data_IF_578053727280
#
_entry.id   IF_578053727280
#
_cell.length_a   1.000
_cell.length_b   1.000
_cell.length_c   1.000
_cell.angle_alpha   90.00
_cell.angle_beta   90.00
_cell.angle_gamma   90.00
#
_symmetry.space_group_name_H-M   'P 1'
#
loop_
_entity.id
_entity.type
_entity.pdbx_description
1 polymer ?
#
# COMPACT_ATOMS: atom_id res chain seq x y z
N UNK A 1 -2.24 3.14 0.63
CA UNK A 1 -1.09 2.65 0.87
C UNK A 1 -1.33 1.39 1.36
N UNK A 2 0.25 0.18 1.05
CA UNK A 2 0.12 -0.88 1.06
C UNK A 2 1.65 -1.08 1.66
N UNK A 3 1.72 -1.45 2.80
CA UNK A 3 3.01 -1.74 3.59
C UNK A 3 3.32 -3.67 3.42
N UNK A 4 4.35 -3.65 2.56
CA UNK A 4 4.73 -5.13 2.33
C UNK A 4 4.96 -5.62 3.75
N UNK A 5 4.98 -7.10 4.23
CA UNK A 5 4.83 -7.48 5.47
C UNK A 5 4.73 -7.38 6.67
N UNK A 6 3.72 -6.38 6.99
CA UNK A 6 3.10 -5.26 7.93
C UNK A 6 1.86 -6.59 8.70
N UNK A 7 2.00 -6.77 9.85
CA UNK A 7 1.69 -7.62 10.93
C UNK A 7 0.87 -6.96 12.17
N UNK A 8 -0.48 -7.35 12.22
CA UNK A 8 -1.46 -6.84 13.42
C UNK A 8 -0.46 -6.41 14.84
N UNK A 9 0.39 -7.50 14.85
CA UNK A 9 0.67 -7.30 16.45
C UNK A 9 1.71 -5.89 16.45
N UNK A 10 2.19 -5.39 14.79
CA UNK A 10 2.93 -4.22 14.72
C UNK A 10 2.63 -2.84 15.72
N UNK A 11 0.93 -2.96 15.34
CA UNK A 11 -0.23 -1.97 16.08
C UNK A 11 -0.23 -2.21 16.97
N UNK A 12 -0.50 -3.43 17.56
CA UNK A 12 -1.72 -3.80 18.59
C UNK A 12 -0.61 -3.69 19.92
N UNK A 13 1.10 -4.23 19.60
CA UNK A 13 2.29 -4.10 20.80
C UNK A 13 2.12 -2.82 21.41
N UNK A 14 2.18 -2.81 22.57
CA UNK A 14 2.40 -1.43 23.63
C UNK A 14 3.17 -0.44 23.43
N UNK A 15 4.22 -1.13 23.10
CA UNK A 15 5.68 -0.34 22.55
C UNK A 15 5.77 -0.41 21.26
N UNK A 16 4.72 -0.33 20.73
CA UNK A 16 4.54 0.38 19.02
C UNK A 16 4.71 1.22 18.41
N UNK A 17 5.76 2.04 17.80
CA UNK A 17 6.12 2.67 17.23
C UNK A 17 4.38 3.87 16.52
N UNK A 18 3.70 3.00 16.12
CA UNK A 18 2.80 3.47 15.05
C UNK A 18 1.64 4.28 16.03
N UNK A 19 2.18 5.56 16.81
CA UNK A 19 1.36 6.15 17.97
C UNK A 19 0.37 6.83 17.22
N UNK A 20 0.40 7.69 15.78
CA UNK A 20 -1.00 7.79 15.31
C UNK A 20 -1.82 7.37 14.57
N UNK A 21 -1.78 6.33 14.21
CA UNK A 21 -2.30 5.15 13.82
C UNK A 21 -3.26 4.60 15.19
N UNK A 22 -2.50 4.31 16.18
CA UNK A 22 -3.52 3.80 17.33
C UNK A 22 -4.15 4.72 17.95
N UNK A 23 -3.78 6.18 18.14
CA UNK A 23 -4.44 7.62 18.36
C UNK A 23 -5.71 7.42 17.44
N UNK A 24 -5.32 7.68 16.52
CA UNK A 24 -6.40 7.71 14.98
C UNK A 24 -8.16 6.96 15.77
N UNK A 25 -7.16 4.96 16.11
CA UNK A 25 -8.61 4.02 16.38
C UNK A 25 -9.06 4.85 17.39
N UNK A 26 -8.23 4.72 18.71
CA UNK A 26 -8.76 5.55 20.25
C UNK A 26 -9.39 6.59 19.61
N UNK A 27 -9.40 7.33 19.12
CA UNK A 27 -10.37 8.74 19.06
C UNK A 27 -11.16 8.18 17.95
N UNK A 28 -11.41 7.38 17.70
CA UNK A 28 -12.55 7.09 16.93
C UNK A 28 -12.50 7.84 15.15
N UNK A 29 -11.62 8.06 15.08
CA UNK A 29 -11.42 8.97 13.32
C UNK A 29 -10.81 7.53 12.44
N UNK A 30 -10.58 6.56 13.16
CA UNK A 30 -10.52 5.39 12.12
C UNK A 30 -10.96 4.41 12.84
N UNK A 31 -11.35 3.24 11.94
CA UNK A 31 -11.67 1.82 12.46
C UNK A 31 -10.36 0.90 11.68
N UNK A 32 -10.01 -0.12 12.40
CA UNK A 32 -9.23 -0.89 12.10
C UNK A 32 -10.45 -2.61 11.83
N UNK A 33 -9.91 -3.34 10.76
CA UNK A 33 -9.76 -4.81 10.65
C UNK A 33 -8.38 -5.21 10.47
N UNK A 34 -8.77 -6.75 10.59
CA UNK A 34 -7.78 -7.80 11.03
C UNK A 34 -8.19 -9.17 9.47
N UNK A 35 -7.43 -8.96 8.70
CA UNK A 35 -7.52 -9.82 7.85
C UNK A 35 -6.29 -10.94 7.91
N UNK A 36 -7.14 -11.84 7.76
CA UNK A 36 -5.95 -13.34 7.81
C UNK A 36 -5.22 -13.87 6.34
N UNK A 37 -4.23 -13.62 6.34
CA UNK A 37 -3.40 -14.15 5.07
C UNK A 37 -2.98 -15.61 5.12
N UNK A 38 -3.13 -16.37 4.23
CA UNK A 38 -3.38 -18.17 4.65
C UNK A 38 -1.90 -18.01 3.60
N UNK A 39 -0.84 -19.02 4.05
CA UNK A 39 -0.15 -19.79 3.23
C UNK A 39 -0.19 -19.85 1.54
N UNK A 40 0.52 -19.89 0.90
CA UNK A 40 2.06 -19.19 1.25
C UNK A 40 1.60 -17.37 1.42
N UNK A 41 2.56 -17.02 2.16
CA UNK A 41 2.05 -15.05 2.17
C UNK A 41 3.31 -14.84 1.50
N UNK A 42 2.88 -14.64 -0.03
CA UNK A 42 4.21 -13.84 -1.20
C UNK A 42 3.16 -13.35 -1.62
N UNK A 43 4.06 -11.97 -1.83
CA UNK A 43 3.43 -10.66 -2.59
C UNK A 43 2.05 -10.57 -3.76
N UNK A 44 2.82 -11.06 -4.86
CA UNK A 44 1.94 -11.01 -5.20
C UNK A 44 0.44 -11.80 -5.74
N UNK A 45 1.16 -13.09 -5.14
CA UNK A 45 -0.92 -13.55 -4.30
C UNK A 45 -1.89 -12.62 -3.63
N UNK A 46 -0.63 -11.82 -3.05
CA UNK A 46 -1.92 -11.14 -1.89
C UNK A 46 -1.99 -10.00 -2.46
N UNK A 47 -1.51 -9.05 -3.77
CA UNK A 47 -2.11 -8.22 -4.54
C UNK A 47 -3.15 -8.52 -5.45
N UNK A 48 -2.97 -10.27 -5.79
CA UNK A 48 -4.59 -10.98 -6.38
C UNK A 48 -5.63 -10.50 -5.76
N UNK A 49 -5.08 -11.68 -4.33
CA UNK A 49 -6.35 -10.91 -3.56
C UNK A 49 -7.13 -10.09 -3.19
N UNK A 50 -6.25 -9.18 -3.06
CA UNK A 50 -6.72 -8.13 -2.44
C UNK A 50 -7.74 -7.03 -3.67
N UNK A 51 -6.99 -7.43 -4.82
CA UNK A 51 -8.09 -6.47 -6.15
C UNK A 51 -8.92 -7.40 -6.62
N UNK A 52 -8.66 -8.89 -6.57
CA UNK A 52 -10.12 -9.46 -7.06
C UNK A 52 -11.11 -10.25 -6.43
N UNK A 53 -10.55 -9.86 -5.03
CA UNK A 53 -11.40 -10.26 -3.76
C UNK A 53 -11.12 -12.49 -4.13
N UNK A 54 -10.68 -13.14 -4.91
CA UNK A 54 -10.46 -14.42 -4.54
C UNK A 54 -9.44 -14.44 -3.99
N UNK A 55 -9.56 -15.95 -3.14
CA UNK A 55 -8.23 -16.51 -2.25
C UNK A 55 -7.70 -17.38 -3.31
N UNK A 56 -6.13 -17.21 -3.53
CA UNK A 56 -5.72 -17.71 -4.65
C UNK A 56 -5.78 -18.98 -3.76
N UNK A 57 -5.34 -19.87 -4.44
CA UNK A 57 -5.12 -21.74 -4.23
C UNK A 57 -3.57 -22.03 -4.80
N UNK A 58 -3.18 -22.92 -3.55
CA UNK A 58 -1.86 -23.37 -3.88
C UNK A 58 -1.40 -23.44 -5.43
N UNK A 59 -2.35 -23.79 -6.08
CA UNK A 59 -2.56 -24.75 -7.61
C UNK A 59 -2.36 -23.51 -8.60
N UNK A 60 -3.10 -22.76 -8.15
CA UNK A 60 -3.17 -21.13 -9.11
C UNK A 60 -1.82 -20.88 -9.04
N UNK A 61 -1.28 -20.86 -7.56
CA UNK A 61 -0.40 -19.86 -7.53
C UNK A 61 1.38 -20.81 -8.10
N UNK A 62 1.08 -21.77 -8.14
CA UNK A 62 2.46 -22.73 -9.18
C UNK A 62 2.00 -22.45 -10.63
N UNK A 63 0.96 -22.53 -11.03
CA UNK A 63 0.82 -21.82 -12.20
C UNK A 63 0.99 -20.62 -13.01
N UNK A 64 0.55 -19.44 -12.07
CA UNK A 64 0.96 -18.08 -12.60
C UNK A 64 1.95 -17.58 -11.74
N UNK A 65 3.06 -18.57 -11.55
CA UNK A 65 3.99 -18.05 -10.92
C UNK A 65 5.29 -17.23 -12.63
N UNK A 66 4.62 -18.26 -13.32
CA UNK A 66 5.21 -17.38 -14.38
C UNK A 66 4.78 -16.52 -15.37
N UNK A 67 3.31 -16.32 -14.81
CA UNK A 67 2.04 -15.60 -15.77
C UNK A 67 2.63 -13.85 -15.22
N UNK A 68 2.81 -13.18 -16.48
CA UNK A 68 3.26 -11.33 -16.30
C UNK A 68 1.95 -10.97 -15.71
N UNK A 69 0.62 -10.93 -16.11
CA UNK A 69 -0.21 -10.56 -16.07
C UNK A 69 -1.57 -11.01 -15.36
N UNK A 70 -1.98 -10.49 -14.81
CA UNK A 70 -3.39 -10.61 -14.00
C UNK A 70 -5.02 -11.09 -15.18
N UNK A 71 -5.20 -12.32 -15.50
CA UNK A 71 -6.52 -12.78 -16.46
C UNK A 71 -7.56 -12.08 -15.36
N UNK A 72 -7.52 -12.35 -13.99
CA UNK A 72 -8.94 -11.84 -12.87
C UNK A 72 -9.37 -11.12 -13.06
N UNK A 73 -10.66 -10.40 -13.25
CA UNK A 73 -11.55 -9.33 -12.90
C UNK A 73 -11.17 -8.59 -12.01
N UNK A 74 -10.85 -7.86 -11.81
CA UNK A 74 -10.19 -6.94 -10.65
C UNK A 74 -10.56 -5.18 -10.19
N UNK A 75 -10.47 -4.97 -9.24
CA UNK A 75 -10.80 -3.59 -8.94
C UNK A 75 -10.10 -2.75 -9.21
N UNK A 76 -8.89 -3.05 -9.57
CA UNK A 76 -8.15 -2.21 -10.78
C UNK A 76 -8.26 -1.87 -11.75
N UNK A 77 -8.49 -3.19 -12.73
CA UNK A 77 -9.03 -2.91 -13.99
C UNK A 77 -10.47 -2.90 -14.48
N UNK A 78 -11.29 -2.69 -13.66
CA UNK A 78 -12.80 -2.22 -13.58
C UNK A 78 -12.54 -0.77 -13.51
N UNK A 79 -11.85 -0.19 -12.78
CA UNK A 79 -11.84 1.21 -12.28
C UNK A 79 -10.63 2.01 -13.68
N UNK A 80 -9.75 1.36 -14.39
CA UNK A 80 -9.28 1.29 -15.39
C UNK A 80 -10.39 1.86 -16.62
N UNK A 81 -11.02 0.48 -16.88
CA UNK A 81 -11.87 0.69 -17.65
C UNK A 81 -12.76 1.29 -17.39
N UNK A 82 -13.09 2.17 -16.31
CA UNK A 82 -14.60 2.90 -16.22
C UNK A 82 -13.79 4.45 -16.44
N UNK A 83 -12.84 4.74 -16.81
CA UNK A 83 -11.75 5.68 -17.31
C UNK A 83 -11.41 6.39 -15.82
N UNK A 84 -11.29 5.49 -15.15
CA UNK A 84 -10.37 6.74 -13.31
C UNK A 84 -8.99 6.30 -13.95
N UNK A 85 -8.78 7.74 -13.27
CA UNK A 85 -6.79 7.69 -13.19
C UNK A 85 -6.47 7.42 -12.12
N UNK A 86 -5.94 6.17 -12.32
CA UNK A 86 -5.17 5.55 -11.50
C UNK A 86 -3.50 6.09 -11.12
N UNK A 87 -3.10 6.58 -10.03
CA UNK A 87 -1.47 6.86 -9.81
C UNK A 87 -0.97 5.57 -9.14
N UNK A 88 0.41 5.26 -9.74
CA UNK A 88 0.72 4.08 -8.91
C UNK A 88 2.23 4.36 -8.53
N UNK A 89 2.58 3.92 -7.27
CA UNK A 89 4.07 4.40 -6.59
C UNK A 89 4.72 2.65 -6.29
N UNK A 90 5.68 2.04 -6.10
CA UNK A 90 5.75 0.93 -5.64
C UNK A 90 6.42 -0.45 -6.33
N UNK A 91 6.09 -1.22 -5.08
CA UNK A 91 6.73 -2.72 -6.30
C UNK A 91 6.14 -2.77 -7.66
N UNK A 92 7.10 -2.63 -8.50
CA UNK A 92 7.22 -3.43 -9.96
C UNK A 92 6.15 -4.50 -10.24
N UNK A 93 5.49 -5.55 -9.57
CA UNK A 93 4.87 -6.64 -9.40
C UNK A 93 2.97 -6.03 -9.26
N UNK A 94 3.03 -4.90 -9.43
CA UNK A 94 1.41 -3.98 -10.09
C UNK A 94 1.38 -3.38 -10.96
N UNK A 95 2.78 -3.30 -11.67
CA UNK A 95 2.93 -3.02 -13.14
C UNK A 95 2.69 -4.12 -13.91
N UNK A 96 3.28 -5.35 -13.43
CA UNK A 96 3.25 -6.29 -14.33
C UNK A 96 1.98 -6.39 -14.45
N UNK A 97 1.25 -7.18 -13.19
CA UNK A 97 -0.28 -7.55 -12.91
C UNK A 97 -1.29 -6.82 -13.57
N UNK A 98 -1.40 -5.26 -13.53
CA UNK A 98 -2.02 -4.53 -14.08
C UNK A 98 -1.66 -3.62 -15.34
N UNK A 99 -1.24 -4.48 -16.77
CA UNK A 99 -0.47 -3.45 -17.64
C UNK A 99 -1.59 -2.35 -17.76
N UNK A 100 -1.17 -1.32 -18.47
CA UNK A 100 -1.94 -0.24 -18.81
C UNK A 100 -3.15 0.46 -18.23
N UNK A 101 -3.52 0.01 -16.72
CA UNK A 101 -4.13 0.11 -15.90
C UNK A 101 -3.68 1.80 -15.30
N UNK A 102 -2.26 2.07 -14.82
CA UNK A 102 -1.79 3.74 -14.53
C UNK A 102 -2.05 4.49 -15.81
N UNK A 103 -2.18 6.14 -15.22
CA UNK A 103 -2.03 7.64 -16.01
C UNK A 103 -0.99 7.75 -15.40
N UNK A 104 -0.44 7.35 -14.90
CA UNK A 104 0.96 7.72 -13.84
C UNK A 104 1.71 6.89 -12.97
N UNK A 105 3.28 6.04 -13.26
CA UNK A 105 3.37 4.82 -12.50
C UNK A 105 4.66 4.69 -12.42
N UNK A 106 5.47 4.36 -11.55
CA UNK A 106 6.70 4.39 -10.90
C UNK A 106 6.56 2.77 -10.14
N UNK A 107 7.91 2.06 -10.79
CA UNK A 107 7.90 0.99 -10.30
C UNK A 107 9.64 0.76 -9.05
N UNK A 108 10.03 0.68 -7.82
CA UNK A 108 10.67 0.00 -7.52
C UNK A 108 10.47 -1.49 -7.15
N UNK A 109 12.09 -1.95 -7.98
CA UNK A 109 12.33 -3.42 -7.81
C UNK A 109 12.10 -4.46 -6.59
N UNK A 110 11.72 -5.07 -6.35
CA UNK A 110 11.75 -6.13 -4.81
C UNK A 110 13.04 -6.97 -4.73
N UNK A 111 14.02 -6.82 -6.02
CA UNK A 111 14.95 -8.17 -5.72
C UNK A 111 16.18 -7.31 -5.24
N UNK A 112 16.33 -6.52 -4.50
CA UNK A 112 17.72 -5.61 -3.50
C UNK A 112 16.65 -5.52 -2.67
N UNK A 113 17.12 -6.64 -1.71
CA UNK A 113 16.13 -6.59 -0.23
C UNK A 113 17.11 -6.06 1.09
N UNK A 114 18.70 -6.03 0.51
CA UNK A 114 19.56 -4.91 1.19
C UNK A 114 18.99 -3.31 1.33
N UNK A 115 18.37 -3.19 0.53
CA UNK A 115 17.62 -1.46 0.31
C UNK A 115 16.38 -1.97 1.08
N UNK A 116 16.45 -1.21 2.48
CA UNK A 116 14.94 -0.40 2.77
C UNK A 116 15.04 0.82 2.97
N UNK A 117 15.21 1.30 2.44
CA UNK A 117 15.59 3.38 2.37
C UNK A 117 15.25 3.53 1.12
N UNK A 118 16.16 3.15 0.49
CA UNK A 118 16.26 3.93 -0.29
C UNK A 118 14.77 3.51 -1.56
N UNK A 119 14.83 2.52 -1.86
CA UNK A 119 13.60 1.56 -1.74
C UNK A 119 11.49 2.23 -1.42
N UNK A 120 11.79 2.55 -0.19
CA UNK A 120 10.85 3.58 0.22
C UNK A 120 10.91 5.27 -0.08
N UNK A 121 12.24 5.63 -0.38
CA UNK A 121 12.15 6.99 -0.59
C UNK A 121 11.66 7.30 -2.26
N UNK A 122 12.24 6.37 -2.55
CA UNK A 122 11.44 6.26 -4.02
C UNK A 122 10.26 6.18 -4.54
N UNK A 123 9.55 5.82 -3.41
CA UNK A 123 8.05 5.62 -3.47
C UNK A 123 7.57 7.14 -3.05
N UNK A 124 8.36 7.58 -1.94
CA UNK A 124 7.46 8.80 -0.81
C UNK A 124 8.16 10.15 -1.91
N UNK A 125 9.24 10.34 -2.58
CA UNK A 125 9.73 11.35 -3.01
C UNK A 125 8.04 11.86 -4.09
N UNK A 126 7.58 11.37 -4.34
CA UNK A 126 6.32 11.66 -5.53
C UNK A 126 5.10 12.28 -4.29
N UNK A 127 4.85 11.51 -2.83
CA UNK A 127 3.63 11.88 -1.74
C UNK A 127 3.52 13.36 -2.36
N UNK A 128 4.18 14.32 -1.87
CA UNK A 128 3.74 15.60 -1.85
C UNK A 128 3.29 16.04 -3.07
N UNK A 129 3.80 15.56 -4.39
CA UNK A 129 3.09 16.05 -5.69
C UNK A 129 1.84 15.54 -5.70
N UNK A 130 1.94 14.03 -5.29
CA UNK A 130 0.78 13.28 -5.35
C UNK A 130 -0.84 14.27 -4.79
N UNK A 131 0.11 14.63 -3.51
CA UNK A 131 -0.75 15.33 -2.49
C UNK A 131 -1.25 16.44 -2.75
N UNK A 132 -0.62 17.06 -3.70
CA UNK A 132 -1.11 18.62 -4.32
C UNK A 132 -2.29 18.38 -5.54
N UNK A 133 -1.69 17.88 -6.56
CA UNK A 133 -2.75 17.37 -7.70
C UNK A 133 -3.81 16.79 -7.36
N UNK A 134 -4.59 17.14 -8.18
CA UNK A 134 -5.95 16.49 -8.94
C UNK A 134 -6.01 15.84 -9.82
N UNK A 135 -5.25 15.26 -10.31
CA UNK A 135 -4.21 14.11 -11.68
C UNK A 135 -5.34 12.66 -11.86
N UNK A 136 -5.65 12.37 -10.31
CA UNK A 136 -5.88 11.03 -10.03
C UNK A 136 -7.32 10.96 -9.42
N UNK A 137 -7.95 9.57 -9.54
CA UNK A 137 -8.90 9.13 -8.90
C UNK A 137 -8.78 8.12 -7.76
N UNK A 138 -7.59 7.73 -8.06
CA UNK A 138 -7.39 6.28 -7.23
C UNK A 138 -5.82 6.72 -7.29
N UNK A 139 -5.18 6.70 -6.09
CA UNK A 139 -3.69 6.40 -5.41
C UNK A 139 -3.54 5.21 -4.75
N UNK A 140 -2.50 4.57 -5.74
CA UNK A 140 -2.18 3.60 -4.75
C UNK A 140 -0.42 3.77 -4.41
N UNK A 141 -0.35 3.53 -3.41
CA UNK A 141 1.56 3.28 -2.84
C UNK A 141 1.72 2.06 -2.39
N UNK A 142 2.82 1.61 -2.62
CA UNK A 142 3.23 0.25 -1.85
C UNK A 142 4.49 0.34 -1.75
N UNK A 143 4.80 0.19 -0.48
CA UNK A 143 6.01 0.12 0.00
C UNK A 143 6.60 -1.00 0.40
N UNK A 144 7.72 -1.21 0.38
CA UNK A 144 8.60 -2.71 0.40
C UNK A 144 9.62 -2.96 1.97
N UNK A 145 10.24 -1.29 2.56
CA UNK A 145 11.39 -1.49 3.03
C UNK A 145 11.14 -2.21 4.18
N UNK A 146 9.73 -2.43 4.90
CA UNK A 146 9.39 -3.40 6.01
C UNK A 146 9.89 -4.72 5.84
N UNK A 147 9.14 -5.47 4.54
CA UNK A 147 9.79 -6.49 4.23
C UNK A 147 11.10 -7.05 3.84
N UNK A 148 11.77 -6.04 3.32
CA UNK A 148 12.91 -5.97 3.44
C UNK A 148 13.94 -5.64 4.26
N UNK A 149 13.39 -4.87 5.51
CA UNK A 149 14.47 -5.28 6.90
C UNK A 149 14.31 -7.05 7.51
N UNK A 150 13.26 -6.94 7.57
CA UNK A 150 12.33 -8.67 8.01
C UNK A 150 13.72 -9.81 6.90
N UNK A 151 14.09 -9.39 5.82
CA UNK A 151 14.42 -10.42 5.28
C UNK A 151 15.97 -10.30 5.79
N UNK A 152 16.48 -9.10 5.22
CA UNK A 152 18.04 -8.75 5.65
C UNK A 152 18.73 -8.78 6.98
N UNK A 153 17.83 -8.09 7.79
CA UNK A 153 17.79 -8.04 9.13
C UNK A 153 16.92 -8.87 10.50
N UNK A 154 16.09 -9.41 9.82
CA UNK A 154 14.74 -10.35 11.14
C UNK A 154 13.93 -9.68 11.70
N UNK A 155 12.94 -10.24 11.99
CA UNK A 155 11.71 -9.71 12.40
C UNK A 155 11.67 -9.24 13.77
N UNK A 156 13.10 -9.40 14.30
CA UNK A 156 13.27 -9.07 15.41
C UNK A 156 14.14 -7.40 15.17
N UNK A 157 15.08 -7.11 14.23
CA UNK A 157 15.82 -6.31 14.38
C UNK A 157 15.23 -4.81 14.99
N UNK A 158 16.14 -4.28 15.00
CA UNK A 158 15.44 -2.59 15.96
C UNK A 158 15.13 -1.58 14.60
N UNK A 159 15.56 -2.18 13.51
CA UNK A 159 15.28 -1.31 12.34
C UNK A 159 13.70 -1.84 11.79
N UNK A 160 13.18 -2.85 12.54
CA UNK A 160 11.65 -2.78 12.17
C UNK A 160 10.91 -1.39 13.00
N UNK A 161 11.39 -0.92 13.98
CA UNK A 161 10.95 -0.36 15.03
C UNK A 161 10.84 1.34 14.13
N UNK A 162 11.89 1.67 13.58
CA UNK A 162 12.39 2.45 12.98
C UNK A 162 11.66 2.57 11.57
N UNK A 163 10.82 1.77 11.25
CA UNK A 163 10.50 1.46 9.75
C UNK A 163 9.16 1.33 10.11
N UNK A 164 8.85 1.21 10.87
CA UNK A 164 7.00 1.47 11.16
C UNK A 164 6.77 2.92 11.79
N UNK A 165 7.97 3.20 12.24
CA UNK A 165 7.82 4.95 12.83
C UNK A 165 7.34 5.74 10.98
N UNK A 166 8.14 5.22 10.34
CA UNK A 166 8.21 5.94 9.27
C UNK A 166 6.78 5.56 8.54
N UNK A 167 6.79 4.50 8.64
CA UNK A 167 4.85 4.28 7.76
C UNK A 167 3.90 4.98 8.80
N UNK A 168 3.95 5.24 9.80
CA UNK A 168 2.89 6.04 10.87
C UNK A 168 2.88 7.45 10.56
N UNK A 169 4.35 7.80 10.42
CA UNK A 169 4.14 9.43 9.62
C UNK A 169 4.24 9.44 8.34
N UNK A 170 3.96 8.48 7.46
CA UNK A 170 3.56 8.70 6.02
C UNK A 170 2.16 8.57 5.94
N UNK A 171 1.96 7.73 7.17
CA UNK A 171 0.00 7.41 7.33
C UNK A 171 -0.21 9.00 7.82
N UNK A 172 0.29 9.62 8.76
CA UNK A 172 0.08 10.64 9.43
C UNK A 172 -0.12 12.15 8.13
N UNK A 173 1.09 12.09 7.22
CA UNK A 173 0.64 13.13 5.94
C UNK A 173 -0.22 13.03 5.01
N UNK A 174 -0.77 11.32 4.61
CA UNK A 174 -1.84 11.36 3.93
C UNK A 174 -3.24 12.02 4.43
N UNK A 175 -3.10 10.95 5.84
CA UNK A 175 -4.45 11.83 6.32
C UNK A 175 -4.70 13.21 6.85
N UNK A 176 -3.77 13.86 6.70
CA UNK A 176 -3.59 15.70 7.20
C UNK A 176 -4.05 16.12 6.15
N UNK A 177 -3.61 15.77 4.89
CA UNK A 177 -3.60 16.53 3.46
C UNK A 177 -5.12 15.93 2.69
N UNK A 178 -5.65 14.80 3.36
CA UNK A 178 -6.87 14.40 2.35
C UNK A 178 -8.07 14.76 3.40
N UNK A 179 -8.04 14.74 4.88
CA UNK A 179 -8.87 15.16 6.12
C UNK A 179 -9.65 16.72 5.70
N UNK A 180 -8.31 17.67 5.35
CA UNK A 180 -8.52 18.74 4.96
C UNK A 180 -9.20 19.01 3.44
N UNK A 181 -8.60 18.38 2.50
CA UNK A 181 -9.47 18.68 1.32
C UNK A 181 -11.09 17.89 1.13
N UNK A 182 -11.08 17.17 2.14
CA UNK A 182 -12.43 16.16 2.17
C UNK A 182 -13.41 17.51 2.80
N UNK A 183 -12.96 17.88 3.59
CA UNK A 183 -13.53 18.73 4.60
C UNK A 183 -14.10 20.11 4.14
N UNK A 184 -12.27 20.97 3.10
CA UNK A 184 -12.97 21.72 2.18
C UNK A 184 -14.40 21.54 1.03
N UNK A 185 -14.13 20.39 0.92
CA UNK A 185 -15.16 19.94 -0.23
C UNK A 185 -16.79 19.72 0.27
N UNK A 186 -16.62 19.10 1.48
CA UNK A 186 -18.52 19.76 2.36
C UNK A 186 -18.44 20.90 2.67
N UNK A 187 -17.39 21.78 3.06
CA UNK A 187 -18.10 23.17 3.31
C UNK A 187 -18.67 24.24 2.54
N UNK A 188 -17.81 23.94 0.75
CA UNK A 188 -18.06 24.67 0.01
C UNK A 188 -19.29 24.30 -1.50
N UNK A 189 -19.78 22.35 -0.86
CA UNK A 189 -20.78 22.00 -1.46
C UNK A 189 -22.03 22.17 -1.10
N UNK A 190 -22.07 23.49 -0.57
CA UNK A 190 -23.86 23.87 -0.30
C UNK A 190 -24.64 23.76 -1.45
N UNK A 191 -25.95 23.05 -1.60
CA UNK A 191 -26.87 23.01 -2.54
C UNK A 191 -27.35 24.58 -2.71
N UNK A 192 -26.92 25.07 -3.94
CA UNK A 192 -28.10 26.46 -4.24
C UNK A 192 -29.41 25.63 -4.48
#
# INVERSE_FOLDING_TARGET
>A
MVIDAWRMSFLAEGDSPMTFLRQSISSGRAVAFTANAQTPTVTMPRIKALTSGVVPSLVSLLGNFFASESMEDSWVSSASSAGRRIAFFGDDTWLRLFPNAFVKAEGVTSFFVNDFTEVDNNVTRHLDSLLKSRDWDVLILHYLGLDHVGHSLGGQSPEIKRKLKEMDEIARRIFDVISVRVWKRKAFSTPR
#
